data_IF_676091625291
#
_entry.id   IF_676091625291
#
_cell.length_a   1.000
_cell.length_b   1.000
_cell.length_c   1.000
_cell.angle_alpha   90.00
_cell.angle_beta   90.00
_cell.angle_gamma   90.00
#
_symmetry.space_group_name_H-M   'P 1'
#
loop_
_entity.id
_entity.type
_entity.pdbx_description
1 polymer ?
#
# COMPACT_ATOMS: atom_id res chain seq x y z
N UNK A 1 8.07 -2.54 -30.26
CA UNK A 1 7.52 -3.11 -29.88
C UNK A 1 7.38 -2.38 -29.00
N UNK A 2 7.55 -2.43 -29.02
CA UNK A 2 7.21 -2.60 -28.16
C UNK A 2 6.94 -1.83 -27.85
N UNK A 3 6.60 -2.27 -27.13
CA UNK A 3 6.38 -2.06 -26.45
C UNK A 3 5.84 -1.44 -25.79
N UNK A 4 5.49 -1.81 -25.55
CA UNK A 4 4.94 -2.05 -25.53
C UNK A 4 4.39 -1.50 -24.05
N UNK A 5 5.12 -1.68 -24.11
CA UNK A 5 4.33 -1.87 -22.97
C UNK A 5 4.03 -0.48 -22.30
N UNK A 6 4.02 -0.47 -22.42
CA UNK A 6 3.11 0.19 -22.47
C UNK A 6 2.46 0.20 -21.63
N UNK A 7 2.57 -0.03 -21.82
CA UNK A 7 1.39 0.44 -21.93
C UNK A 7 0.99 0.42 -20.99
N UNK A 8 1.37 0.87 -20.76
CA UNK A 8 0.73 0.35 -19.91
C UNK A 8 0.44 1.06 -19.13
N UNK A 9 0.54 2.01 -19.41
CA UNK A 9 0.30 2.75 -17.93
C UNK A 9 -0.61 3.12 -18.55
N UNK A 10 -1.25 3.68 -18.64
CA UNK A 10 -1.69 5.06 -18.85
C UNK A 10 -3.38 4.72 -18.08
N UNK A 11 -3.91 5.53 -17.34
CA UNK A 11 -4.81 6.08 -16.76
C UNK A 11 -4.22 5.05 -15.07
N UNK A 12 -5.47 4.82 -14.15
CA UNK A 12 -5.08 4.22 -12.61
C UNK A 12 -4.47 2.95 -12.78
N UNK A 13 -3.42 2.58 -12.12
CA UNK A 13 -3.21 1.21 -11.94
C UNK A 13 -4.31 0.13 -10.56
N UNK A 14 -4.36 -0.96 -11.70
CA UNK A 14 -5.66 -1.59 -10.46
C UNK A 14 -4.66 -2.12 -9.24
N UNK A 15 -3.53 -2.05 -9.10
CA UNK A 15 -2.88 -2.09 -8.09
C UNK A 15 -2.96 -1.38 -6.50
N UNK A 16 -2.96 -0.23 -7.52
CA UNK A 16 -3.11 0.97 -6.35
C UNK A 16 -4.51 1.08 -5.89
N UNK A 17 -5.09 1.00 -6.49
CA UNK A 17 -6.74 0.95 -6.07
C UNK A 17 -6.72 -0.38 -5.03
N UNK A 18 -6.18 -1.21 -5.31
CA UNK A 18 -6.47 -2.96 -4.50
C UNK A 18 -5.74 -2.23 -3.31
N UNK A 19 -4.55 -1.77 -3.53
CA UNK A 19 -3.65 -1.46 -2.28
C UNK A 19 -4.41 -0.37 -1.22
N UNK A 20 -4.65 0.65 -1.54
CA UNK A 20 -5.29 1.70 -1.11
C UNK A 20 -6.25 1.22 -0.63
N UNK A 21 -7.60 0.32 -1.14
CA UNK A 21 -8.61 -0.19 -0.85
C UNK A 21 -8.50 -0.66 0.64
N UNK A 22 -7.50 -1.45 0.25
CA UNK A 22 -7.36 -2.64 1.68
C UNK A 22 -6.46 -2.11 2.78
N UNK A 23 -5.68 -0.93 2.44
CA UNK A 23 -5.54 0.33 3.62
C UNK A 23 -6.38 0.64 4.04
N UNK A 24 -7.33 1.11 3.37
CA UNK A 24 -8.59 1.77 4.03
C UNK A 24 -9.93 0.90 4.90
N UNK A 25 -9.50 -0.03 4.51
CA UNK A 25 -10.34 -1.41 5.48
C UNK A 25 -9.54 -1.49 6.65
N UNK A 26 -8.71 -1.22 6.64
CA UNK A 26 -7.31 -1.67 8.38
C UNK A 26 -6.75 -0.10 8.38
N UNK A 27 -7.84 0.26 9.31
CA UNK A 27 -7.55 1.79 10.59
C UNK A 27 -6.24 1.56 10.74
N UNK A 28 -6.21 0.74 11.52
CA UNK A 28 -4.92 0.45 12.23
C UNK A 28 -3.82 0.25 11.56
N UNK A 29 -3.62 0.13 9.95
CA UNK A 29 -2.86 -0.48 9.06
C UNK A 29 -2.57 -1.99 8.70
N UNK A 30 -1.91 -2.11 7.60
CA UNK A 30 -1.72 -3.72 7.67
C UNK A 30 0.00 -3.38 7.77
N UNK A 31 0.28 -4.90 8.10
CA UNK A 31 1.75 -5.36 8.48
C UNK A 31 2.10 -5.60 6.66
N UNK A 32 3.41 -5.23 6.80
CA UNK A 32 4.27 -5.10 5.40
C UNK A 32 3.90 -7.17 4.74
N UNK A 33 3.93 -7.37 5.99
CA UNK A 33 4.11 -9.29 5.44
C UNK A 33 2.91 -9.52 4.87
N UNK A 34 1.63 -9.05 5.29
CA UNK A 34 0.44 -8.97 4.58
C UNK A 34 0.17 -8.84 3.31
N UNK A 35 0.76 -7.46 3.25
CA UNK A 35 1.03 -6.70 1.68
C UNK A 35 1.77 -7.78 1.02
N UNK A 36 2.73 -7.98 1.06
CA UNK A 36 3.26 -8.74 0.20
C UNK A 36 2.46 -10.18 0.11
N UNK A 37 2.01 -10.50 0.90
CA UNK A 37 0.70 -12.43 0.53
C UNK A 37 -0.03 -11.56 -0.49
N UNK A 38 -0.52 -10.18 -0.66
CA UNK A 38 -1.73 -10.23 -1.51
C UNK A 38 -0.96 -9.48 -2.99
N UNK A 39 0.63 -10.24 -3.06
CA UNK A 39 1.06 -10.03 -3.95
C UNK A 39 1.59 -8.91 -4.39
N UNK A 40 1.85 -7.64 -3.73
CA UNK A 40 2.54 -6.25 -3.33
C UNK A 40 3.85 -6.46 -3.39
N UNK A 41 4.65 -5.61 -4.27
CA UNK A 41 5.67 -5.87 -4.20
C UNK A 41 6.61 -4.52 -2.93
N UNK A 42 7.74 -5.03 -2.55
CA UNK A 42 8.18 -3.86 -1.51
C UNK A 42 8.00 -2.58 -2.59
N UNK A 43 8.96 -2.62 -3.27
CA UNK A 43 9.09 -1.17 -4.53
C UNK A 43 7.64 -0.77 -4.43
N UNK A 44 6.81 -1.62 -5.08
CA UNK A 44 5.25 -0.77 -4.95
C UNK A 44 5.19 0.08 -3.69
N UNK A 45 5.19 -0.81 -2.37
CA UNK A 45 4.65 -0.11 -1.05
C UNK A 45 5.69 1.26 -0.87
N UNK A 46 7.12 0.94 -1.49
CA UNK A 46 7.63 2.09 -1.51
C UNK A 46 7.50 3.52 -1.81
N UNK A 47 7.22 3.20 -3.64
CA UNK A 47 6.55 4.13 -4.15
C UNK A 47 5.34 5.55 -3.54
N UNK A 48 4.14 3.80 -2.81
CA UNK A 48 2.82 4.66 -1.98
C UNK A 48 3.37 5.36 -1.06
N UNK A 49 4.41 5.54 -0.75
CA UNK A 49 5.04 5.79 0.47
C UNK A 49 5.57 7.32 0.34
N UNK A 50 6.55 7.08 -0.95
CA UNK A 50 6.83 7.96 -1.45
C UNK A 50 5.90 9.47 -1.88
N UNK A 51 5.29 9.26 -2.54
CA UNK A 51 3.72 9.80 -3.16
C UNK A 51 2.97 10.41 -2.00
N UNK A 52 3.17 9.58 -0.57
CA UNK A 52 2.46 10.45 0.43
C UNK A 52 1.14 9.61 0.61
N UNK A 53 1.25 9.30 -0.08
CA UNK A 53 -0.37 7.81 -0.11
C UNK A 53 -0.01 6.99 1.09
N UNK A 54 0.75 6.96 1.47
CA UNK A 54 0.80 6.05 2.70
C UNK A 54 2.17 5.89 3.42
N UNK A 55 1.92 5.39 4.79
CA UNK A 55 2.87 5.88 5.73
C UNK A 55 3.42 4.85 6.51
N UNK A 56 4.99 4.20 6.64
CA UNK A 56 5.04 3.01 7.54
C UNK A 56 5.47 3.43 8.77
N UNK A 57 5.52 2.69 9.93
CA UNK A 57 5.42 3.02 11.16
C UNK A 57 5.52 1.95 11.69
N UNK A 58 7.17 1.92 12.52
CA UNK A 58 7.43 0.30 12.89
C UNK A 58 6.99 -0.05 14.18
N UNK A 59 6.23 -1.26 14.76
CA UNK A 59 5.85 -1.17 15.90
C UNK A 59 6.07 -2.19 16.30
N UNK A 60 6.35 -1.94 18.36
CA UNK A 60 7.26 -3.05 18.82
C UNK A 60 5.91 -4.16 18.84
N UNK A 61 5.93 -5.70 18.78
CA UNK A 61 5.24 -6.16 19.71
C UNK A 61 5.60 -7.51 20.30
N UNK A 62 5.11 -7.55 21.90
CA UNK A 62 5.86 -8.81 21.99
C UNK A 62 4.89 -9.96 22.02
N UNK A 63 5.66 -11.38 21.44
CA UNK A 63 4.28 -12.17 21.56
C UNK A 63 5.41 -13.32 22.00
N UNK A 64 4.96 -14.28 22.91
CA UNK A 64 5.68 -15.77 23.50
C UNK A 64 7.06 -15.35 24.02
N UNK A 65 6.70 -14.27 24.53
CA UNK A 65 7.86 -13.48 25.18
C UNK A 65 8.99 -12.91 24.38
N UNK A 66 8.57 -13.13 23.13
CA UNK A 66 10.23 -12.16 22.70
C UNK A 66 9.62 -10.88 21.96
N UNK A 67 10.29 -10.13 21.73
CA UNK A 67 9.91 -8.69 21.37
C UNK A 67 10.15 -8.89 19.78
N UNK A 68 9.26 -8.02 18.99
CA UNK A 68 9.60 -8.27 17.48
C UNK A 68 9.02 -6.75 16.92
N UNK A 69 9.98 -6.73 15.96
CA UNK A 69 8.89 -4.99 15.46
C UNK A 69 8.54 -5.23 13.68
N UNK A 70 7.39 -4.83 14.02
CA UNK A 70 6.58 -5.22 12.99
C UNK A 70 6.38 -3.81 12.17
N UNK A 71 6.50 -3.79 10.73
CA UNK A 71 6.27 -3.00 10.06
C UNK A 71 4.76 -2.76 9.46
N UNK A 72 3.83 -1.68 9.53
CA UNK A 72 2.76 -1.40 9.32
C UNK A 72 2.56 -0.14 7.92
N UNK A 73 1.77 -0.08 7.60
CA UNK A 73 1.79 0.52 6.47
C UNK A 73 0.07 0.96 6.82
N UNK A 74 0.08 2.29 6.60
CA UNK A 74 -1.55 2.87 6.78
C UNK A 74 -1.67 3.75 5.89
N UNK A 75 -3.17 4.37 5.55
CA UNK A 75 -3.36 4.90 4.15
C UNK A 75 -3.47 6.09 4.78
N UNK A 76 -2.85 7.30 4.05
CA UNK A 76 -2.77 8.72 4.39
C UNK A 76 -3.90 9.55 4.03
N UNK A 77 -4.41 11.19 4.71
CA UNK A 77 -5.17 11.64 4.04
C UNK A 77 -4.97 12.32 2.25
N UNK A 78 -4.10 11.78 1.74
CA UNK A 78 -3.80 12.02 0.29
C UNK A 78 -4.29 10.64 -0.45
N UNK A 79 -3.72 9.54 0.68
CA UNK A 79 -4.35 8.34 0.04
C UNK A 79 -5.72 8.34 -0.29
N UNK A 80 -6.33 8.66 0.98
CA UNK A 80 -7.90 8.46 0.41
C UNK A 80 -8.34 9.06 -0.30
N UNK A 81 -7.98 10.46 -0.54
CA UNK A 81 -8.37 11.53 -1.77
C UNK A 81 -8.09 10.47 -2.92
N UNK A 82 -6.49 9.94 -3.20
CA UNK A 82 -6.67 9.35 -4.54
C UNK A 82 -7.32 7.91 -4.57
N UNK A 83 -7.86 7.59 -3.58
CA UNK A 83 -8.67 6.15 -3.31
C UNK A 83 -10.08 6.60 -4.22
N UNK A 84 -10.69 8.11 -3.56
CA UNK A 84 -11.79 8.46 -4.12
C UNK A 84 -12.05 8.80 -5.40
N UNK A 85 -10.88 9.38 -6.06
CA UNK A 85 -10.64 9.61 -7.35
C UNK A 85 -11.12 8.22 -8.49
N UNK A 86 -9.98 7.19 -7.69
CA UNK A 86 -10.13 6.20 -8.30
C UNK A 86 -11.45 5.35 -8.81
N UNK A 87 -12.05 5.85 -7.77
CA UNK A 87 -13.57 5.16 -7.45
C UNK A 87 -14.60 5.62 -8.57
N UNK A 88 -14.43 7.47 -8.99
CA UNK A 88 -15.29 7.62 -9.75
C UNK A 88 -14.37 7.30 -11.18
N UNK A 89 -16.09 7.63 -11.64
CA UNK A 89 -15.43 7.05 -13.14
C UNK A 89 -15.09 8.53 -13.95
#
# INVERSE_FOLDING_TARGET
MPTTYSGRRRGPKPERRRALELFAASPDGCSEAIMLAHGFTVDFLVDLIRTGMATRQTERVVAGGRAMEVARVRITEVGRRALAELRWP
#
